data_IF_220959502576
#
_entry.id   IF_220959502576
#
_cell.length_a   1.000
_cell.length_b   1.000
_cell.length_c   1.000
_cell.angle_alpha   90.00
_cell.angle_beta   90.00
_cell.angle_gamma   90.00
#
_symmetry.space_group_name_H-M   'P 1'
#
loop_
_entity.id
_entity.type
_entity.pdbx_description
1 polymer ?
#
# COMPACT_ATOMS: atom_id res chain seq x y z
N UNK A 1 53.19 -5.23 -45.96
CA UNK A 1 52.00 -5.51 -45.57
C UNK A 1 51.28 -6.29 -43.99
N UNK A 2 51.80 -7.57 -43.86
CA UNK A 2 52.04 -8.51 -42.67
C UNK A 2 51.60 -7.43 -41.53
N UNK A 3 52.55 -6.37 -41.08
CA UNK A 3 52.33 -6.08 -39.72
C UNK A 3 51.39 -5.11 -40.34
N UNK A 4 50.57 -4.80 -41.22
CA UNK A 4 49.54 -3.42 -40.63
C UNK A 4 48.10 -4.60 -40.61
N UNK A 5 47.99 -5.77 -41.15
CA UNK A 5 47.52 -7.08 -40.84
C UNK A 5 46.93 -7.38 -39.15
N UNK A 6 48.27 -7.75 -38.53
CA UNK A 6 48.23 -8.01 -37.43
C UNK A 6 47.74 -6.89 -36.41
N UNK A 7 47.74 -5.48 -36.93
CA UNK A 7 47.35 -4.40 -35.78
C UNK A 7 46.39 -4.12 -35.96
N UNK A 8 45.55 -4.08 -37.49
CA UNK A 8 44.25 -3.93 -37.62
C UNK A 8 43.21 -5.60 -36.65
N UNK A 9 44.22 -6.24 -36.86
CA UNK A 9 43.84 -7.72 -35.61
C UNK A 9 43.76 -7.46 -34.25
N UNK A 10 44.99 -6.63 -33.53
CA UNK A 10 44.64 -6.44 -32.34
C UNK A 10 43.83 -5.30 -31.82
N UNK A 11 43.33 -4.29 -33.00
CA UNK A 11 42.77 -3.22 -33.11
C UNK A 11 41.03 -4.24 -32.81
N UNK A 12 40.87 -5.16 -33.62
CA UNK A 12 39.81 -5.80 -33.56
C UNK A 12 39.33 -6.33 -32.55
N UNK A 13 40.25 -7.07 -32.10
CA UNK A 13 40.58 -8.08 -30.30
C UNK A 13 40.10 -6.95 -29.54
N UNK A 14 40.79 -5.89 -29.34
CA UNK A 14 40.72 -5.23 -28.47
C UNK A 14 39.08 -4.50 -28.53
N UNK A 15 38.30 -3.87 -29.94
CA UNK A 15 37.26 -3.63 -29.77
C UNK A 15 36.31 -4.46 -29.27
N UNK A 16 36.41 -5.69 -29.86
CA UNK A 16 35.49 -6.96 -29.20
C UNK A 16 35.62 -7.11 -27.81
N UNK A 17 36.63 -6.80 -26.86
CA UNK A 17 36.87 -6.88 -25.54
C UNK A 17 36.17 -5.85 -25.15
N UNK A 18 36.08 -4.63 -25.34
CA UNK A 18 35.24 -3.22 -24.97
C UNK A 18 33.86 -3.05 -25.41
N UNK A 19 33.45 -3.81 -26.75
CA UNK A 19 32.28 -3.78 -26.57
C UNK A 19 31.48 -5.00 -25.65
N UNK A 20 31.63 -5.94 -25.48
CA UNK A 20 31.37 -7.03 -24.37
C UNK A 20 31.71 -6.54 -23.17
N UNK A 21 32.77 -5.35 -22.50
CA UNK A 21 32.53 -4.77 -21.12
C UNK A 21 31.25 -4.13 -21.20
N UNK A 22 31.06 -3.21 -22.51
CA UNK A 22 30.03 -2.22 -22.46
C UNK A 22 28.71 -2.83 -22.45
N UNK A 23 28.51 -4.04 -23.18
CA UNK A 23 27.29 -4.42 -23.06
C UNK A 23 26.59 -5.26 -21.53
N UNK A 24 28.16 -5.79 -20.83
CA UNK A 24 28.01 -6.10 -19.71
C UNK A 24 27.78 -5.10 -18.65
N UNK A 25 28.22 -4.05 -18.63
CA UNK A 25 27.75 -2.63 -18.25
C UNK A 25 26.47 -2.37 -17.97
N UNK A 26 26.03 -2.27 -19.10
CA UNK A 26 24.98 -1.99 -20.05
C UNK A 26 23.88 -2.65 -18.91
N UNK A 27 23.86 -4.19 -19.35
CA UNK A 27 22.96 -5.21 -18.27
C UNK A 27 23.30 -5.30 -16.92
N UNK A 28 24.31 -4.51 -16.02
CA UNK A 28 24.40 -4.53 -14.86
C UNK A 28 23.59 -2.86 -14.98
N UNK A 29 23.40 -2.04 -15.33
CA UNK A 29 22.90 -0.75 -15.14
C UNK A 29 20.96 -1.03 -15.40
N UNK A 30 20.91 -1.51 -16.22
CA UNK A 30 19.13 -2.11 -16.08
C UNK A 30 18.93 -3.18 -15.49
N UNK A 31 19.34 -3.87 -14.71
CA UNK A 31 19.33 -4.83 -14.11
C UNK A 31 19.13 -3.58 -12.57
N UNK A 32 20.49 -3.11 -12.21
CA UNK A 32 20.52 -2.23 -11.32
C UNK A 32 18.90 -0.97 -10.91
N UNK A 33 17.82 -0.56 -12.64
CA UNK A 33 16.84 0.58 -12.37
C UNK A 33 15.89 -0.57 -11.95
N UNK A 34 15.68 -1.65 -12.71
CA UNK A 34 14.70 -2.76 -11.97
C UNK A 34 14.58 -2.98 -10.67
N UNK A 35 15.83 -3.27 -10.12
CA UNK A 35 15.55 -3.15 -8.20
C UNK A 35 15.03 -2.04 -8.07
N UNK A 36 15.57 -0.84 -8.62
CA UNK A 36 15.60 0.48 -7.83
C UNK A 36 14.05 0.94 -7.99
N UNK A 37 13.27 0.31 -8.94
CA UNK A 37 11.97 1.06 -9.62
C UNK A 37 11.38 -0.01 -8.55
N UNK A 38 11.78 -1.03 -8.41
CA UNK A 38 11.01 -2.04 -7.76
C UNK A 38 10.91 -1.88 -6.17
N UNK A 39 11.66 -1.51 -5.22
CA UNK A 39 12.31 -0.74 -3.78
C UNK A 39 11.23 0.39 -3.80
N UNK A 40 11.06 1.51 -4.87
CA UNK A 40 10.35 2.20 -4.48
C UNK A 40 8.72 2.33 -4.66
N UNK A 41 8.30 1.24 -5.82
CA UNK A 41 7.07 0.37 -5.80
C UNK A 41 6.70 0.10 -3.84
N UNK A 42 7.45 -0.56 -3.63
CA UNK A 42 7.56 -1.42 -2.66
C UNK A 42 7.53 -0.94 -1.63
N UNK A 43 8.14 0.64 -1.62
CA UNK A 43 8.19 1.47 -0.16
C UNK A 43 6.84 2.40 -0.52
N UNK A 44 6.43 2.68 -1.50
CA UNK A 44 4.94 3.53 -1.44
C UNK A 44 4.23 2.41 -0.98
N UNK A 45 3.54 1.24 -1.38
CA UNK A 45 2.73 0.49 -1.05
C UNK A 45 2.66 0.77 0.63
N UNK A 46 4.44 -0.26 1.01
CA UNK A 46 4.32 -0.06 2.29
C UNK A 46 4.00 1.89 3.19
N UNK A 47 3.98 2.35 2.31
CA UNK A 47 3.87 3.40 3.28
C UNK A 47 2.33 4.00 2.70
N UNK A 48 1.91 3.39 1.94
CA UNK A 48 0.18 3.92 2.01
C UNK A 48 -0.73 2.80 2.93
N UNK A 49 0.36 1.72 3.24
CA UNK A 49 -0.58 0.34 4.40
C UNK A 49 -0.22 1.23 5.54
N UNK A 50 1.07 1.66 5.75
CA UNK A 50 0.82 2.57 7.38
C UNK A 50 0.49 3.57 7.52
N UNK A 51 -0.56 4.06 6.63
CA UNK A 51 -1.02 5.22 6.28
C UNK A 51 -2.58 4.48 6.70
N UNK A 52 -2.99 3.78 6.51
CA UNK A 52 -4.00 3.26 6.31
C UNK A 52 -4.58 2.41 8.18
N UNK A 53 -3.47 1.45 8.43
CA UNK A 53 -3.43 1.33 9.74
C UNK A 53 -3.49 2.50 10.82
N UNK A 54 -2.06 3.37 10.35
CA UNK A 54 -2.96 4.33 11.67
C UNK A 54 -3.82 5.13 11.47
N UNK A 55 -5.01 5.46 10.75
CA UNK A 55 -5.83 5.93 10.35
C UNK A 55 -6.59 5.01 11.35
N UNK A 56 -7.23 3.28 10.92
CA UNK A 56 -8.17 2.76 11.80
C UNK A 56 -7.87 2.56 13.16
N UNK A 57 -6.52 3.10 13.43
CA UNK A 57 -5.90 2.55 15.08
C UNK A 57 -6.53 4.02 15.52
N UNK A 58 -6.57 4.92 15.05
CA UNK A 58 -6.79 6.47 15.50
C UNK A 58 -8.41 6.49 15.33
N UNK A 59 -9.25 6.28 14.33
CA UNK A 59 -10.19 6.34 13.82
C UNK A 59 -11.13 5.06 15.40
N UNK A 60 -10.39 4.27 15.54
CA UNK A 60 -11.34 2.96 16.68
C UNK A 60 -11.13 3.66 17.44
N UNK A 61 -9.70 3.96 18.00
CA UNK A 61 -9.71 5.15 19.47
C UNK A 61 -10.20 5.94 19.71
N UNK A 62 -10.62 7.09 18.80
CA UNK A 62 -12.09 8.13 18.71
C UNK A 62 -13.53 7.20 18.97
N UNK A 63 -13.59 6.53 18.22
CA UNK A 63 -15.17 5.52 18.53
C UNK A 63 -15.21 4.72 19.50
N UNK A 64 -13.53 4.37 20.52
CA UNK A 64 -13.77 3.89 21.34
C UNK A 64 -13.82 4.72 22.99
N UNK A 65 -13.43 5.89 22.79
CA UNK A 65 -13.63 6.95 23.43
C UNK A 65 -15.23 7.56 23.31
N UNK A 66 -15.64 7.93 22.45
CA UNK A 66 -16.90 8.48 21.98
C UNK A 66 -17.87 7.03 23.02
N UNK A 67 -17.86 6.32 22.91
CA UNK A 67 -18.78 5.26 23.73
C UNK A 67 -18.37 4.84 24.89
N UNK A 68 -17.53 5.44 25.51
CA UNK A 68 -17.31 5.58 26.87
C UNK A 68 -17.09 7.19 27.28
N UNK A 69 -17.26 7.98 26.48
CA UNK A 69 -17.55 9.03 27.11
C UNK A 69 -18.86 9.25 27.94
N UNK A 70 -18.88 9.43 29.05
CA UNK A 70 -20.55 9.62 29.66
C UNK A 70 -20.76 10.82 28.98
N UNK A 71 -22.23 10.91 28.16
CA UNK A 71 -22.78 11.74 28.44
C UNK A 71 -23.10 12.69 30.02
N UNK A 72 -22.40 13.40 30.40
CA UNK A 72 -22.85 14.20 31.18
C UNK A 72 -24.14 14.52 30.97
N UNK A 73 -25.11 14.33 31.58
CA UNK A 73 -25.78 15.42 31.69
C UNK A 73 -26.43 16.20 32.19
N UNK A 74 -25.76 17.33 30.87
CA UNK A 74 -26.12 18.66 30.62
C UNK A 74 -27.52 18.66 31.16
N UNK A 75 -27.87 18.81 32.00
CA UNK A 75 -29.20 18.95 32.37
C UNK A 75 -30.02 19.92 30.72
N UNK A 76 -30.72 19.00 30.14
CA UNK A 76 -30.89 19.58 29.28
C UNK A 76 -32.00 19.60 29.31
N UNK A 77 -31.94 21.47 29.52
CA UNK A 77 -33.88 22.43 29.85
C UNK A 77 -33.74 22.49 28.55
N UNK A 78 -34.79 22.08 28.31
CA UNK A 78 -35.43 22.37 26.96
C UNK A 78 -35.95 24.11 26.72
N UNK A 79 -36.10 24.31 28.02
CA UNK A 79 -36.28 25.94 27.64
C UNK A 79 -35.05 27.09 27.21
N UNK A 80 -33.82 26.41 27.10
CA UNK A 80 -32.86 27.23 26.46
C UNK A 80 -32.18 26.98 25.75
N UNK A 81 -33.01 26.04 24.49
CA UNK A 81 -32.70 26.42 23.32
C UNK A 81 -31.82 27.50 22.57
N UNK A 82 -30.98 27.95 22.90
CA UNK A 82 -30.00 28.89 23.12
C UNK A 82 -29.61 28.51 21.95
N UNK A 83 -30.26 28.62 20.74
CA UNK A 83 -30.08 28.73 18.89
C UNK A 83 -28.67 29.15 19.19
N UNK A 84 -27.84 28.60 18.92
CA UNK A 84 -26.09 29.20 18.69
C UNK A 84 -26.72 30.52 17.92
N UNK A 85 -26.16 31.89 18.41
CA UNK A 85 -25.60 33.12 17.53
C UNK A 85 -25.56 32.74 16.35
N UNK A 86 -24.23 31.71 16.28
CA UNK A 86 -24.13 31.28 14.42
C UNK A 86 -25.44 31.42 13.66
N UNK A 87 -26.47 30.56 14.21
CA UNK A 87 -27.65 30.42 13.12
C UNK A 87 -28.47 31.24 13.14
N UNK A 88 -28.88 31.76 14.08
CA UNK A 88 -29.91 33.56 14.06
C UNK A 88 -29.09 34.65 13.12
N UNK A 89 -27.85 34.32 12.45
CA UNK A 89 -27.23 35.24 12.24
C UNK A 89 -27.39 35.46 10.73
N UNK A 90 -28.74 34.57 10.31
CA UNK A 90 -29.27 34.08 8.59
C UNK A 90 -30.67 34.72 8.82
N UNK A 91 -31.46 35.30 9.58
CA UNK A 91 -32.80 35.11 9.34
C UNK A 91 -33.68 36.47 9.22
N UNK A 92 -32.52 37.34 8.76
CA UNK A 92 -32.80 38.89 8.68
C UNK A 92 -32.33 39.21 6.47
N UNK A 93 -33.14 38.88 5.83
CA UNK A 93 -33.46 39.34 4.64
C UNK A 93 -32.92 38.81 3.34
N UNK A 94 -34.08 38.66 2.23
CA UNK A 94 -34.08 38.76 1.22
C UNK A 94 -33.34 37.77 0.10
N UNK A 95 -33.91 36.59 0.27
CA UNK A 95 -34.44 36.24 -1.20
C UNK A 95 -34.48 37.19 -2.26
N UNK A 96 -33.93 37.58 -3.28
CA UNK A 96 -33.77 36.73 -4.23
C UNK A 96 -32.35 36.67 -5.14
N UNK A 97 -31.30 36.03 -5.62
CA UNK A 97 -30.55 36.53 -6.37
C UNK A 97 -29.91 34.93 -6.20
N UNK A 98 -30.77 34.65 -7.62
CA UNK A 98 -30.15 32.79 -8.26
C UNK A 98 -28.41 33.03 -8.40
N UNK A 99 -27.57 32.72 -7.53
CA UNK A 99 -26.14 32.42 -7.75
C UNK A 99 -26.10 30.73 -7.76
N UNK A 100 -26.69 30.07 -8.85
CA UNK A 100 -26.64 28.82 -8.75
C UNK A 100 -25.06 28.44 -9.16
N UNK A 101 -24.21 28.70 -8.70
CA UNK A 101 -22.93 28.21 -8.02
C UNK A 101 -22.83 26.75 -7.48
N UNK A 102 -22.35 26.31 -8.28
CA UNK A 102 -22.59 24.74 -8.21
C UNK A 102 -21.92 24.43 -6.37
N UNK A 103 -22.42 23.46 -5.98
CA UNK A 103 -22.35 22.93 -4.72
C UNK A 103 -20.90 22.99 -4.27
N UNK A 104 -20.58 23.86 -3.23
CA UNK A 104 -19.59 23.47 -2.50
C UNK A 104 -18.60 22.17 -2.98
N UNK A 105 -17.54 22.10 -3.42
CA UNK A 105 -16.90 20.72 -3.79
C UNK A 105 -16.12 20.65 -1.81
N UNK A 106 -17.01 19.88 -1.42
CA UNK A 106 -16.67 19.49 -0.15
C UNK A 106 -16.08 18.11 -0.05
N UNK A 107 -14.85 18.67 -0.19
CA UNK A 107 -13.97 17.18 -0.28
C UNK A 107 -13.97 15.97 0.09
N UNK A 108 -14.66 15.35 -0.60
CA UNK A 108 -15.50 13.74 -1.06
C UNK A 108 -13.78 13.06 -0.95
N UNK A 109 -13.64 12.04 -0.34
CA UNK A 109 -12.24 11.67 -0.25
C UNK A 109 -11.63 11.40 -1.39
N UNK A 110 -10.89 12.31 -2.28
CA UNK A 110 -10.96 12.20 -3.69
C UNK A 110 -9.78 11.42 -4.01
N UNK A 111 -8.89 10.53 -2.85
CA UNK A 111 -7.85 9.64 -3.09
C UNK A 111 -8.76 8.31 -3.01
N UNK A 112 -9.75 7.75 -2.29
CA UNK A 112 -9.59 6.66 -2.42
C UNK A 112 -10.27 5.58 -3.53
N UNK A 113 -10.91 6.50 -4.13
CA UNK A 113 -11.97 6.07 -5.29
C UNK A 113 -10.36 6.29 -6.38
N UNK A 114 -9.73 7.87 -6.47
CA UNK A 114 -8.32 7.60 -8.07
C UNK A 114 -7.24 6.08 -7.02
N UNK A 115 -7.48 5.75 -6.17
CA UNK A 115 -6.50 4.85 -6.09
C UNK A 115 -6.72 3.06 -6.31
N UNK A 116 -7.85 3.09 -6.09
CA UNK A 116 -8.56 2.13 -6.57
C UNK A 116 -9.02 2.22 -8.41
N UNK A 117 -9.20 3.20 -9.19
CA UNK A 117 -8.76 3.74 -10.56
C UNK A 117 -7.53 3.20 -11.10
N UNK A 118 -6.63 3.94 -10.30
CA UNK A 118 -5.18 3.84 -11.10
C UNK A 118 -4.58 2.56 -10.90
N UNK A 119 -4.94 1.68 -9.83
CA UNK A 119 -4.89 0.00 -9.87
C UNK A 119 -4.98 -0.59 -11.35
N UNK A 120 -6.13 -0.21 -12.07
CA UNK A 120 -6.60 -0.62 -13.21
C UNK A 120 -6.06 0.17 -14.41
N UNK A 121 -5.35 1.12 -14.48
CA UNK A 121 -5.26 1.77 -16.08
C UNK A 121 -3.66 1.47 -15.74
N UNK A 122 -2.93 0.95 -14.60
CA UNK A 122 -1.93 0.17 -15.00
C UNK A 122 -1.25 -1.23 -15.75
N UNK A 123 -2.55 -1.53 -15.72
CA UNK A 123 -2.59 -2.75 -16.63
C UNK A 123 -3.34 -3.24 -17.38
N UNK A 124 -3.49 -1.77 -18.42
CA UNK A 124 -3.94 -1.66 -19.84
C UNK A 124 -2.94 -1.32 -20.84
N UNK A 125 -1.50 -0.81 -20.14
CA UNK A 125 -0.91 -0.13 -21.09
C UNK A 125 -0.02 -1.04 -21.69
N UNK A 126 0.23 -2.49 -21.08
CA UNK A 126 1.22 -3.58 -21.65
C UNK A 126 0.78 -4.23 -23.25
N UNK A 127 -0.69 -4.29 -23.17
CA UNK A 127 -1.42 -4.95 -24.01
C UNK A 127 -1.22 -4.72 -25.43
N UNK A 128 -0.65 -3.73 -25.83
CA UNK A 128 -0.08 -3.15 -27.34
C UNK A 128 0.31 -3.80 -28.28
N UNK A 129 0.74 -5.28 -27.65
CA UNK A 129 1.36 -6.44 -28.30
C UNK A 129 0.37 -7.22 -28.50
N UNK A 130 0.08 -7.50 -29.88
CA UNK A 130 -1.11 -8.84 -29.80
C UNK A 130 -0.08 -9.71 -29.28
N UNK A 131 -1.08 -10.39 -28.54
CA UNK A 131 -0.54 -11.84 -27.81
C UNK A 131 -0.17 -12.82 -29.18
N UNK A 132 1.22 -13.46 -29.25
CA UNK A 132 1.36 -14.79 -30.08
C UNK A 132 0.29 -15.71 -29.93
N UNK A 133 0.07 -16.02 -31.07
CA UNK A 133 -1.20 -16.98 -31.16
C UNK A 133 -0.58 -18.38 -29.85
N UNK A 134 -1.54 -18.77 -28.86
CA UNK A 134 -1.10 -19.59 -27.82
C UNK A 134 -0.59 -21.29 -28.61
N UNK A 135 0.21 -21.97 -28.03
CA UNK A 135 0.76 -22.82 -28.66
C UNK A 135 -0.80 -23.91 -28.66
N UNK A 136 -1.18 -24.45 -30.07
CA UNK A 136 -2.22 -25.22 -30.39
C UNK A 136 -1.70 -26.70 -29.78
N UNK A 137 -2.82 -27.27 -28.97
CA UNK A 137 -2.97 -27.94 -28.85
C UNK A 137 -1.83 -29.45 -28.86
N UNK A 138 -1.64 -29.10 -27.67
CA UNK A 138 -0.49 -30.61 -27.28
C UNK A 138 -1.65 -30.67 -26.17
N UNK A 139 -2.79 -31.11 -26.14
CA UNK A 139 -3.83 -31.60 -24.63
C UNK A 139 -2.75 -33.38 -24.83
N UNK A 140 -2.10 -33.54 -23.86
CA UNK A 140 -1.74 -34.40 -23.02
C UNK A 140 -2.71 -34.54 -21.74
N UNK A 141 -3.23 -35.72 -22.38
CA UNK A 141 -4.39 -36.01 -21.14
C UNK A 141 -4.27 -35.81 -19.61
N UNK A 142 -4.71 -34.85 -19.01
CA UNK A 142 -4.36 -34.74 -17.49
C UNK A 142 -4.48 -36.24 -17.01
N UNK A 143 -3.13 -36.80 -17.06
CA UNK A 143 -2.60 -37.59 -15.64
C UNK A 143 -3.51 -37.06 -14.11
N UNK A 144 -4.70 -38.25 -14.49
CA UNK A 144 -5.58 -38.18 -12.72
C UNK A 144 -4.70 -38.98 -12.17
N UNK A 145 -3.91 -37.60 -11.33
CA UNK A 145 -3.30 -37.58 -10.53
C UNK A 145 -4.29 -37.55 -9.06
N UNK A 146 -5.06 -38.16 -9.29
CA UNK A 146 -5.89 -38.70 -7.60
C UNK A 146 -4.66 -39.06 -6.55
N UNK A 147 -3.64 -37.70 -6.36
CA UNK A 147 -2.56 -37.82 -5.54
C UNK A 147 -3.43 -37.33 -3.91
N UNK A 148 -4.22 -38.45 -3.44
CA UNK A 148 -4.76 -37.85 -2.42
C UNK A 148 -3.91 -37.04 -1.29
N UNK A 149 -4.57 -35.84 -1.54
CA UNK A 149 -4.15 -34.79 -1.18
C UNK A 149 -4.82 -35.28 0.67
N UNK A 150 -3.97 -35.96 1.77
CA UNK A 150 -4.60 -36.10 3.01
C UNK A 150 -4.02 -34.61 3.34
N UNK A 151 -5.03 -34.01 3.93
CA UNK A 151 -5.29 -32.66 4.90
C UNK A 151 -4.40 -32.91 5.96
N UNK A 152 -2.83 -32.51 5.97
CA UNK A 152 -2.02 -32.14 7.03
C UNK A 152 -2.71 -31.42 7.70
N UNK A 153 -3.56 -31.69 8.54
CA UNK A 153 -4.11 -30.82 10.14
C UNK A 153 -3.13 -29.72 10.65
N UNK A 154 -3.53 -28.60 10.14
CA UNK A 154 -2.27 -27.17 10.64
C UNK A 154 -1.91 -27.94 11.67
N UNK A 155 -0.45 -27.90 11.46
CA UNK A 155 0.72 -28.32 12.21
C UNK A 155 0.32 -27.47 14.00
N UNK A 156 -0.20 -27.85 15.29
CA UNK A 156 -0.21 -27.05 15.89
C UNK A 156 1.16 -26.78 16.68
N UNK A 157 1.48 -25.73 16.27
CA UNK A 157 2.25 -24.53 16.72
C UNK A 157 2.45 -24.85 18.47
N UNK A 158 3.29 -24.78 18.79
CA UNK A 158 3.33 -24.78 20.70
C UNK A 158 2.97 -24.06 21.28
N UNK A 159 2.01 -23.95 22.21
CA UNK A 159 1.78 -22.84 23.34
C UNK A 159 3.01 -21.61 23.39
N UNK A 160 2.47 -20.35 22.66
CA UNK A 160 3.31 -19.13 22.77
C UNK A 160 2.93 -19.16 24.87
N UNK A 161 4.03 -18.97 24.97
CA UNK A 161 4.65 -18.69 25.96
C UNK A 161 4.01 -17.45 26.86
N UNK A 162 2.84 -17.36 27.04
CA UNK A 162 2.38 -15.56 27.55
C UNK A 162 3.11 -15.61 28.67
N UNK A 163 4.04 -14.68 28.44
CA UNK A 163 4.85 -13.91 29.93
C UNK A 163 4.07 -13.26 30.61
N UNK A 164 3.02 -13.51 31.52
CA UNK A 164 2.51 -13.03 32.21
C UNK A 164 2.83 -11.91 32.85
N UNK A 165 3.20 -10.79 32.20
CA UNK A 165 3.77 -9.68 32.81
C UNK A 165 3.51 -9.14 34.74
N UNK A 166 2.08 -9.41 35.00
CA UNK A 166 1.59 -9.52 36.09
C UNK A 166 2.40 -10.07 37.56
N UNK A 167 3.29 -11.37 36.91
CA UNK A 167 3.70 -11.81 37.86
C UNK A 167 5.24 -10.80 38.15
N UNK A 168 5.44 -10.06 37.39
CA UNK A 168 6.70 -9.68 37.87
C UNK A 168 6.86 -8.13 39.19
N UNK A 169 5.31 -7.90 39.04
CA UNK A 169 4.70 -7.08 39.87
C UNK A 169 4.65 -7.30 41.31
N UNK A 170 5.26 -8.56 41.89
CA UNK A 170 5.12 -9.02 43.08
C UNK A 170 6.05 -8.08 43.88
N UNK A 171 6.00 -7.71 44.44
CA UNK A 171 6.67 -6.61 45.06
C UNK A 171 7.62 -7.20 46.01
N UNK A 172 9.10 -6.29 45.56
CA UNK A 172 10.55 -6.33 46.35
C UNK A 172 10.22 -6.38 47.99
N UNK A 173 10.02 -7.11 48.62
CA UNK A 173 9.50 -7.13 49.96
C UNK A 173 11.03 -6.80 50.83
N UNK A 174 10.42 -5.41 51.83
CA UNK A 174 11.51 -5.08 52.85
C UNK A 174 12.82 -6.35 52.95
N UNK A 175 13.99 -5.58 52.62
CA UNK A 175 15.49 -5.68 53.27
C UNK A 175 15.20 -4.68 54.18
N UNK A 176 15.21 -5.52 55.08
CA UNK A 176 15.34 -5.34 57.03
C UNK A 176 16.36 -4.41 57.12
N UNK A 177 16.31 -3.35 58.32
CA UNK A 177 17.74 -2.23 58.35
C UNK A 177 18.55 -2.94 58.65
#
# INVERSE_FOLDING_TARGET
MIARAEDAEKRNRKLHVDLTTAQAHLAALESCEVIAVEALKQAKDEHVQKLMEAYLVTHNQHRAQWIQEPVHPTQFNPGELKIPRFLKAMDKQEHPESSQGPPPELFEPLTMKKILALSREIKEEAASTPPAPPPSKEIQEPVRLEEEFNPVLPHQSPPQEVINISSLLTHPGDVSD
#
